data_IF_054615960392
#
_entry.id   IF_054615960392
#
_cell.length_a   1.000
_cell.length_b   1.000
_cell.length_c   1.000
_cell.angle_alpha   90.00
_cell.angle_beta   90.00
_cell.angle_gamma   90.00
#
_symmetry.space_group_name_H-M   'P 1'
#
loop_
_entity.id
_entity.type
_entity.pdbx_description
1 polymer ?
#
# COMPACT_ATOMS: atom_id res chain seq x y z
N UNK A 1 0.89 9.57 -15.78
CA UNK A 1 1.31 10.01 -14.19
C UNK A 1 2.15 10.35 -14.36
N UNK A 2 3.08 10.62 -13.14
CA UNK A 2 4.43 10.82 -13.13
C UNK A 2 5.13 10.32 -11.94
N UNK A 3 6.06 9.29 -11.33
CA UNK A 3 5.84 8.48 -10.13
C UNK A 3 7.22 9.30 -9.54
N UNK A 4 6.36 9.96 -8.41
CA UNK A 4 7.47 10.89 -7.70
C UNK A 4 7.60 10.19 -6.17
N UNK A 5 6.64 9.18 -6.14
CA UNK A 5 6.44 8.61 -4.53
C UNK A 5 6.64 6.96 -4.88
N UNK A 6 7.08 6.04 -4.22
CA UNK A 6 7.26 4.63 -3.96
C UNK A 6 5.67 4.42 -3.45
N UNK A 7 4.92 3.39 -3.90
CA UNK A 7 3.93 2.99 -3.47
C UNK A 7 2.99 2.40 -4.38
N UNK A 8 1.83 2.00 -4.29
CA UNK A 8 0.33 1.16 -5.32
C UNK A 8 -0.59 2.99 -4.97
N UNK A 9 -0.91 3.15 -6.58
CA UNK A 9 -1.62 4.46 -6.71
C UNK A 9 -2.81 4.48 -7.56
N UNK A 10 -4.10 4.49 -6.92
CA UNK A 10 -5.49 3.91 -8.05
C UNK A 10 -5.46 5.00 -8.91
N UNK A 11 -5.93 4.26 -10.14
CA UNK A 11 -5.93 5.65 -11.19
C UNK A 11 -6.83 6.11 -11.25
N UNK A 12 -6.86 7.70 -11.55
CA UNK A 12 -7.85 8.81 -11.31
C UNK A 12 -8.97 8.49 -11.95
N UNK A 13 -9.03 8.01 -13.02
CA UNK A 13 -10.39 7.84 -14.02
C UNK A 13 -11.06 6.37 -14.28
N UNK A 14 -10.04 5.62 -13.88
CA UNK A 14 -10.48 4.20 -14.58
C UNK A 14 -10.14 3.23 -13.05
N UNK A 15 -11.74 3.13 -11.97
CA UNK A 15 -11.36 2.88 -10.81
C UNK A 15 -11.15 0.72 -10.93
N UNK A 16 -10.64 0.71 -12.31
CA UNK A 16 -10.27 -0.58 -12.35
C UNK A 16 -8.37 -0.88 -12.53
N UNK A 17 -8.07 0.62 -12.72
CA UNK A 17 -6.26 0.35 -12.75
C UNK A 17 -6.08 1.01 -11.64
N UNK A 18 -4.68 0.42 -11.56
CA UNK A 18 -3.94 1.01 -10.62
C UNK A 18 -2.53 1.34 -11.18
N UNK A 19 -1.42 2.31 -10.67
CA UNK A 19 0.22 2.26 -10.69
C UNK A 19 0.32 1.82 -9.66
N UNK A 20 1.84 1.17 -10.37
CA UNK A 20 2.74 0.39 -9.03
C UNK A 20 3.70 1.83 -9.48
N UNK A 21 4.21 2.30 -8.69
CA UNK A 21 5.70 3.28 -8.49
C UNK A 21 6.66 2.15 -7.80
N UNK A 22 8.05 1.70 -8.68
CA UNK A 22 8.80 0.94 -7.61
C UNK A 22 9.89 2.08 -7.58
N UNK A 23 11.31 1.98 -6.57
CA UNK A 23 12.79 2.50 -6.85
C UNK A 23 13.14 1.72 -8.07
N UNK A 24 14.01 2.92 -8.90
CA UNK A 24 14.59 2.82 -10.13
C UNK A 24 15.59 1.20 -9.92
N UNK A 25 15.80 0.44 -10.55
CA UNK A 25 16.80 -0.92 -10.17
C UNK A 25 18.04 -0.43 -10.40
N UNK A 26 19.33 -0.24 -9.49
CA UNK A 26 20.46 0.09 -8.98
C UNK A 26 20.96 1.04 -8.57
N UNK A 27 20.74 2.27 -7.88
CA UNK A 27 21.26 2.45 -6.94
C UNK A 27 19.92 3.84 -6.25
N UNK A 28 20.45 4.73 -5.28
CA UNK A 28 19.50 5.63 -5.13
C UNK A 28 19.49 7.06 -5.61
N UNK A 29 19.88 7.33 -6.24
CA UNK A 29 20.11 8.24 -7.52
C UNK A 29 18.73 9.20 -8.09
N UNK A 30 18.00 9.39 -6.81
CA UNK A 30 16.92 10.98 -7.66
C UNK A 30 16.40 10.80 -8.61
N UNK A 31 16.19 9.87 -9.28
CA UNK A 31 15.37 9.06 -10.41
C UNK A 31 13.98 9.05 -9.86
N UNK A 32 12.44 9.55 -10.75
CA UNK A 32 11.87 9.23 -10.50
C UNK A 32 10.98 7.60 -10.53
N UNK A 33 10.86 7.08 -10.03
CA UNK A 33 10.28 5.93 -9.69
C UNK A 33 9.48 5.14 -10.88
N UNK A 34 10.10 4.06 -11.36
CA UNK A 34 9.60 3.36 -12.39
C UNK A 34 7.94 3.07 -12.51
N UNK A 35 7.02 3.46 -13.17
CA UNK A 35 6.21 3.08 -13.47
C UNK A 35 5.39 2.49 -14.29
N UNK A 36 4.69 1.43 -13.62
CA UNK A 36 4.49 0.83 -14.20
C UNK A 36 2.12 0.38 -14.02
N UNK A 37 1.84 -0.22 -15.05
CA UNK A 37 0.03 0.44 -15.03
C UNK A 37 -0.24 -1.32 -14.99
N UNK A 38 -1.35 -1.52 -13.74
CA UNK A 38 -2.33 -3.14 -13.91
C UNK A 38 -3.26 -2.60 -13.85
N UNK A 39 -4.35 -4.17 -14.42
CA UNK A 39 -5.95 -3.83 -14.39
C UNK A 39 -6.31 -4.96 -13.55
N UNK A 40 -7.36 -4.60 -12.48
CA UNK A 40 -8.00 -5.61 -12.00
C UNK A 40 -8.70 -6.75 -12.55
N UNK A 41 -8.97 -7.64 -12.19
CA UNK A 41 -9.79 -8.89 -12.23
C UNK A 41 -11.32 -8.36 -12.87
N UNK A 42 -11.52 -9.23 -13.91
CA UNK A 42 -13.45 -8.53 -14.53
C UNK A 42 -14.06 -8.78 -13.47
N UNK A 43 -14.59 -7.88 -13.36
CA UNK A 43 -15.59 -7.25 -11.98
C UNK A 43 -15.41 -6.81 -10.83
N UNK A 44 -13.81 -6.77 -10.66
CA UNK A 44 -13.62 -5.95 -9.55
C UNK A 44 -12.89 -5.05 -10.30
N UNK A 45 -12.92 -3.71 -9.28
CA UNK A 45 -12.12 -2.38 -8.56
C UNK A 45 -11.00 -2.52 -7.87
N UNK A 46 -10.42 -1.36 -7.90
CA UNK A 46 -9.09 -1.63 -7.28
C UNK A 46 -9.90 -0.99 -5.76
N UNK A 47 -9.46 -1.30 -4.77
CA UNK A 47 -9.48 -0.28 -3.61
C UNK A 47 -8.32 -0.05 -2.48
N UNK A 48 -8.35 1.56 -2.89
CA UNK A 48 -7.12 2.23 -2.08
C UNK A 48 -6.25 1.87 -0.89
N UNK A 49 -8.03 1.52 0.03
CA UNK A 49 -7.55 1.35 1.60
C UNK A 49 -7.29 0.31 2.03
N UNK A 50 -7.10 -1.25 0.75
CA UNK A 50 -7.03 -2.24 1.02
C UNK A 50 -5.23 -2.66 0.06
N UNK A 51 -5.33 -1.90 -0.71
CA UNK A 51 -4.22 -1.84 -2.18
C UNK A 51 -4.57 -3.43 -2.71
N UNK A 52 -5.87 -3.35 -2.78
CA UNK A 52 -6.30 -4.87 -3.32
C UNK A 52 -7.69 -4.79 -4.16
N UNK A 53 -7.29 -5.60 -5.27
CA UNK A 53 -8.95 -5.49 -6.09
C UNK A 53 -9.98 -6.55 -5.46
N UNK A 54 -10.32 -5.66 -4.42
CA UNK A 54 -11.66 -6.02 -3.52
C UNK A 54 -13.14 -5.28 -4.11
N UNK A 55 -13.38 -4.20 -4.50
CA UNK A 55 -14.35 -3.36 -5.06
C UNK A 55 -15.40 -4.64 -5.77
N UNK A 56 -16.85 -5.17 -5.57
CA UNK A 56 -17.13 -5.42 -6.11
C UNK A 56 -17.72 -4.92 -7.65
N UNK A 57 -17.56 -4.78 -8.84
CA UNK A 57 -17.91 -3.90 -9.97
C UNK A 57 -19.41 -4.92 -10.41
N UNK A 58 -20.50 -3.71 -10.68
CA UNK A 58 -21.44 -3.68 -11.08
C UNK A 58 -21.53 -3.98 -12.42
N UNK A 59 -21.53 -5.56 -13.48
CA UNK A 59 -21.42 -5.52 -14.79
C UNK A 59 -20.00 -5.05 -15.29
N UNK A 60 -19.00 -5.27 -14.00
CA UNK A 60 -17.71 -4.88 -14.29
C UNK A 60 -17.41 -3.15 -14.60
N UNK A 61 -18.62 -2.61 -14.31
CA UNK A 61 -18.23 -1.28 -14.77
C UNK A 61 -18.26 -0.06 -13.52
N UNK A 62 -17.47 1.23 -13.89
CA UNK A 62 -17.18 1.79 -12.53
C UNK A 62 -18.75 2.78 -12.16
N UNK A 63 -18.64 2.39 -11.12
CA UNK A 63 -19.68 3.22 -10.38
C UNK A 63 -19.56 4.67 -10.46
N UNK A 64 -18.41 4.84 -9.71
CA UNK A 64 -18.10 6.29 -9.91
C UNK A 64 -17.02 6.23 -10.15
N UNK A 65 -15.71 7.43 -10.18
CA UNK A 65 -14.71 8.12 -10.42
C UNK A 65 -13.59 7.83 -9.09
N UNK A 66 -12.64 7.36 -8.86
CA UNK A 66 -11.74 7.36 -7.92
C UNK A 66 -11.45 8.35 -7.13
N UNK A 67 -11.45 9.42 -8.50
CA UNK A 67 -10.70 10.73 -8.23
C UNK A 67 -11.53 11.96 -8.43
N UNK A 68 -12.59 12.76 -7.87
CA UNK A 68 -13.53 13.97 -8.49
C UNK A 68 -13.17 14.71 -9.53
N UNK A 69 -13.37 15.54 -10.64
CA UNK A 69 -12.94 16.17 -11.73
C UNK A 69 -12.31 17.30 -11.18
N UNK A 70 -11.22 17.83 -11.46
CA UNK A 70 -10.33 18.94 -10.71
C UNK A 70 -10.82 20.53 -11.86
N UNK A 71 -11.25 21.17 -10.97
CA UNK A 71 -12.23 22.50 -11.11
C UNK A 71 -10.81 23.55 -11.36
N UNK A 72 -10.06 23.69 -10.57
CA UNK A 72 -9.16 24.72 -10.41
C UNK A 72 -8.10 24.10 -9.73
N UNK A 73 -7.15 24.75 -10.44
CA UNK A 73 -5.00 24.39 -9.79
C UNK A 73 -4.83 24.73 -8.49
N UNK A 74 -4.41 23.70 -7.85
CA UNK A 74 -3.99 23.46 -6.28
C UNK A 74 -5.29 23.05 -5.85
N UNK A 75 -6.34 22.61 -6.27
CA UNK A 75 -7.75 22.06 -5.47
C UNK A 75 -6.87 20.17 -5.57
N UNK A 76 -7.28 20.60 -3.78
CA UNK A 76 -7.07 19.19 -3.40
C UNK A 76 -8.04 18.48 -2.07
N UNK A 77 -7.74 17.40 -1.78
CA UNK A 77 -8.82 16.87 -0.96
C UNK A 77 -8.66 15.38 -0.86
N UNK A 78 -8.96 14.87 -0.19
CA UNK A 78 -9.01 13.18 0.55
C UNK A 78 -9.64 12.48 -0.64
N UNK A 79 -9.60 11.38 -0.83
CA UNK A 79 -9.50 10.29 -1.52
C UNK A 79 -11.00 9.55 -0.54
N UNK A 80 -12.24 9.44 -0.95
CA UNK A 80 -13.43 8.91 -0.78
C UNK A 80 -12.74 7.24 -0.38
N UNK A 81 -11.82 6.74 -1.14
CA UNK A 81 -11.61 5.44 -1.32
C UNK A 81 -10.62 5.04 -0.42
N UNK A 82 -9.84 5.85 0.66
CA UNK A 82 -8.99 5.99 1.43
C UNK A 82 -8.38 7.00 1.97
N UNK A 83 -8.61 7.38 3.58
CA UNK A 83 -8.03 8.43 4.09
C UNK A 83 -6.33 8.67 4.05
N UNK A 84 -6.22 7.48 3.99
CA UNK A 84 -4.43 8.01 3.57
C UNK A 84 -4.24 8.63 2.11
N UNK A 85 -4.90 8.62 1.17
CA UNK A 85 -4.65 9.05 -0.46
C UNK A 85 -5.28 10.48 0.04
N UNK A 86 -4.84 10.96 -0.99
CA UNK A 86 -4.96 12.55 -1.08
C UNK A 86 -4.97 13.39 -2.68
N UNK A 87 -5.50 13.80 -3.40
CA UNK A 87 -5.06 14.50 -4.50
C UNK A 87 -5.28 16.25 -4.82
N UNK A 88 -3.85 16.15 -5.32
CA UNK A 88 -3.74 17.15 -6.16
C UNK A 88 -4.20 17.71 -7.07
N UNK A 89 -4.66 18.93 -7.80
CA UNK A 89 -4.87 18.77 -8.93
C UNK A 89 -4.16 20.03 -9.82
N UNK A 90 -2.84 19.78 -10.80
CA UNK A 90 -2.24 20.62 -11.15
C UNK A 90 -2.36 20.64 -12.49
N UNK A 91 -1.71 21.64 -12.84
CA UNK A 91 -1.27 21.89 -14.59
C UNK A 91 -0.39 21.42 -15.66
N UNK A 92 -0.75 20.75 -16.73
CA UNK A 92 -0.03 20.47 -17.56
C UNK A 92 -0.30 20.78 -18.77
N UNK A 93 -0.02 21.25 -19.72
CA UNK A 93 0.18 22.00 -21.12
C UNK A 93 -1.24 22.18 -20.98
N UNK A 94 -1.79 23.47 -20.47
CA UNK A 94 -2.55 23.92 -20.29
C UNK A 94 -3.82 23.38 -19.66
N UNK A 95 -3.75 22.12 -19.98
CA UNK A 95 -5.11 21.07 -18.55
C UNK A 95 -4.51 20.47 -17.14
N UNK A 96 -6.22 21.06 -16.63
CA UNK A 96 -5.94 20.22 -14.99
C UNK A 96 -6.37 19.17 -14.68
N UNK A 97 -5.22 18.41 -14.12
CA UNK A 97 -4.89 16.67 -14.20
C UNK A 97 -5.14 16.20 -12.55
N UNK A 98 -6.22 15.89 -11.65
CA UNK A 98 -5.52 15.12 -10.81
C UNK A 98 -4.32 14.17 -10.21
N UNK A 99 -3.70 14.74 -9.72
CA UNK A 99 -2.36 13.84 -9.10
C UNK A 99 -2.25 13.17 -7.72
N UNK A 100 -2.16 11.65 -7.48
CA UNK A 100 -2.37 11.59 -6.48
C UNK A 100 -1.51 11.25 -5.44
N UNK A 101 -1.54 11.37 -4.12
CA UNK A 101 0.00 11.30 -3.50
C UNK A 101 -0.93 10.55 -1.80
N UNK A 102 0.00 9.83 -1.16
CA UNK A 102 -0.20 8.67 -0.37
C UNK A 102 0.79 9.29 0.91
N UNK A 103 -0.39 9.65 1.87
CA UNK A 103 0.45 9.88 3.38
C UNK A 103 1.33 8.76 3.76
N UNK A 104 2.44 9.19 5.03
CA UNK A 104 3.25 8.32 5.63
C UNK A 104 2.55 7.11 5.89
N UNK A 105 3.02 6.00 6.29
CA UNK A 105 2.08 4.68 6.93
C UNK A 105 1.71 5.00 8.12
N UNK A 106 0.35 5.05 8.30
CA UNK A 106 -0.39 5.19 9.97
C UNK A 106 -0.77 6.81 9.73
N UNK A 107 -0.22 7.20 8.70
CA UNK A 107 -1.33 8.63 8.89
C UNK A 107 -2.14 8.90 7.67
N UNK A 108 -3.32 10.01 7.97
CA UNK A 108 -4.58 10.22 7.46
C UNK A 108 -4.02 11.77 7.04
N UNK A 109 -4.63 12.01 5.82
CA UNK A 109 -4.81 13.70 5.37
C UNK A 109 -6.38 14.10 5.79
N UNK A 110 -5.91 15.14 6.23
CA UNK A 110 -6.96 15.98 7.28
C UNK A 110 -6.29 17.12 7.40
N UNK A 111 -7.01 18.26 7.73
CA UNK A 111 -7.09 19.48 7.98
C UNK A 111 -5.68 20.14 6.99
N UNK A 112 -5.77 19.86 5.42
CA UNK A 112 -4.73 20.03 4.44
C UNK A 112 -3.26 19.38 4.98
N UNK A 113 -3.00 18.53 5.84
CA UNK A 113 -2.15 17.72 5.73
C UNK A 113 -1.78 16.74 6.36
N UNK A 114 -1.20 15.67 6.02
CA UNK A 114 -0.84 14.15 6.62
C UNK A 114 -0.75 14.43 8.21
N UNK A 115 -1.42 13.61 9.16
CA UNK A 115 -0.94 13.41 10.30
C UNK A 115 -1.53 11.98 10.61
N UNK A 116 -0.80 11.24 12.31
CA UNK A 116 -0.68 10.84 12.64
C UNK A 116 -2.60 10.54 12.90
N UNK A 117 -3.24 8.96 13.28
CA UNK A 117 -4.25 8.80 14.05
C UNK A 117 -4.05 9.28 14.97
N UNK A 118 -5.15 10.10 15.83
CA UNK A 118 -5.11 10.59 17.03
C UNK A 118 -5.53 8.90 17.82
N UNK A 119 -4.62 8.96 18.93
CA UNK A 119 -4.44 7.91 19.80
C UNK A 119 -5.56 7.94 20.62
N UNK A 120 -7.26 7.35 20.05
CA UNK A 120 -8.43 7.26 20.88
C UNK A 120 -8.01 6.94 22.29
N UNK A 121 -7.55 7.36 23.03
CA UNK A 121 -7.74 6.61 24.64
C UNK A 121 -9.01 5.74 24.86
N UNK A 122 -8.63 4.83 25.14
CA UNK A 122 -9.74 3.91 25.21
C UNK A 122 -10.50 4.10 26.70
N UNK A 123 -10.45 4.89 27.01
CA UNK A 123 -11.29 4.88 28.89
C UNK A 123 -13.01 3.75 28.01
N UNK A 124 -12.33 2.96 28.41
CA UNK A 124 -13.96 1.91 28.08
C UNK A 124 -14.34 2.10 29.18
N UNK A 125 -15.69 3.37 29.27
CA UNK A 125 -16.85 3.44 30.37
C UNK A 125 -17.55 2.52 30.17
N UNK A 126 -17.32 1.30 31.23
CA UNK A 126 -17.92 0.27 31.35
C UNK A 126 -19.00 0.82 32.14
N UNK A 127 -20.36 1.41 31.35
CA UNK A 127 -21.75 1.37 31.67
C UNK A 127 -22.02 -0.23 32.52
N UNK A 128 -22.27 -0.53 33.79
CA UNK A 128 -22.93 -1.53 34.38
C UNK A 128 -23.85 -0.37 35.42
N UNK A 129 -24.73 0.05 35.43
CA UNK A 129 -26.09 0.21 36.14
C UNK A 129 -25.74 -0.84 37.58
N UNK A 130 -25.76 -0.63 38.82
CA UNK A 130 -26.45 -1.01 40.18
C UNK A 130 -26.22 -0.38 41.27
N UNK A 131 -26.82 -0.30 42.03
CA UNK A 131 -27.24 0.88 43.08
C UNK A 131 -26.20 0.37 44.38
N UNK A 132 -26.08 1.53 45.18
CA UNK A 132 -26.27 1.67 46.43
C UNK A 132 -25.32 0.39 47.99
N UNK A 133 -24.83 0.80 48.38
CA UNK A 133 -24.55 0.87 49.94
C UNK A 133 -23.10 1.01 50.00
N UNK A 134 -22.69 2.62 51.17
CA UNK A 134 -22.06 2.77 51.85
C UNK A 134 -21.27 1.91 52.71
N UNK A 135 -19.84 2.45 52.79
CA UNK A 135 -19.28 3.17 54.00
C UNK A 135 -17.24 2.87 54.10
N UNK A 136 -17.06 4.14 54.28
CA UNK A 136 -15.57 3.49 55.15
C UNK A 136 -14.44 4.34 54.71
N UNK A 137 -13.95 5.85 55.17
CA UNK A 137 -12.49 6.37 55.36
C UNK A 137 -11.50 6.29 54.26
N UNK A 138 -10.86 7.68 53.61
CA UNK A 138 -9.90 7.35 52.77
C UNK A 138 -8.00 7.39 54.00
N UNK A 139 -6.72 6.37 53.42
CA UNK A 139 -5.78 6.20 53.49
C UNK A 139 -4.89 6.65 52.78
N UNK A 140 -4.16 7.64 52.93
CA UNK A 140 -3.58 8.07 51.52
C UNK A 140 -1.63 7.27 51.44
N UNK A 141 -2.09 6.25 49.92
CA UNK A 141 -0.61 5.61 49.25
C UNK A 141 0.11 6.49 48.72
N UNK A 142 1.82 6.22 49.34
CA UNK A 142 2.45 7.31 48.62
C UNK A 142 3.08 6.88 47.40
N UNK A 143 3.23 7.39 46.36
CA UNK A 143 3.62 7.29 45.60
C UNK A 143 4.99 6.90 45.55
N UNK A 144 6.11 6.08 45.48
CA UNK A 144 7.06 5.34 44.93
C UNK A 144 7.33 4.95 43.58
N UNK A 145 8.14 6.27 43.33
CA UNK A 145 8.94 5.62 41.84
C UNK A 145 9.99 5.15 41.70
N UNK A 146 9.57 4.09 41.56
CA UNK A 146 10.99 3.26 41.15
C UNK A 146 11.51 3.16 39.79
N UNK A 147 12.41 3.88 39.14
CA UNK A 147 13.24 4.13 38.43
C UNK A 147 13.11 2.80 37.35
N UNK A 148 12.72 3.04 35.98
CA UNK A 148 12.94 2.48 34.47
C UNK A 148 14.08 2.59 34.10
N UNK A 149 15.37 2.17 35.08
CA UNK A 149 16.11 2.05 33.95
C UNK A 149 16.89 0.41 34.22
N UNK A 150 15.97 -0.38 33.83
CA UNK A 150 16.36 -1.60 33.37
C UNK A 150 17.45 -1.81 32.94
N UNK A 151 18.60 -1.86 32.92
CA UNK A 151 19.59 -2.61 32.29
C UNK A 151 19.51 -4.02 32.44
N UNK A 152 18.81 -5.00 32.18
CA UNK A 152 19.20 -6.48 32.01
C UNK A 152 19.83 -7.33 31.18
N UNK A 153 21.07 -7.76 31.74
CA UNK A 153 21.92 -8.49 30.75
C UNK A 153 21.76 -9.19 29.77
N UNK A 154 21.75 -9.35 28.68
CA UNK A 154 21.67 -10.53 27.70
C UNK A 154 22.09 -11.88 28.72
N UNK A 155 20.91 -12.44 28.32
CA UNK A 155 21.22 -14.07 28.50
C UNK A 155 21.41 -14.85 27.43
N UNK A 156 22.84 -15.53 27.30
CA UNK A 156 23.23 -16.32 25.79
C UNK A 156 22.33 -17.60 26.54
N UNK A 157 21.36 -18.02 25.66
CA UNK A 157 21.33 -19.48 25.37
C UNK A 157 21.63 -20.28 24.63
N UNK A 158 22.23 -21.37 25.13
CA UNK A 158 22.94 -22.41 24.46
C UNK A 158 22.12 -22.60 22.94
N UNK A 159 22.50 -23.11 21.71
CA UNK A 159 22.46 -23.51 20.47
C UNK A 159 21.25 -24.53 21.07
N UNK A 160 20.04 -24.85 20.59
CA UNK A 160 18.96 -25.63 20.81
C UNK A 160 19.24 -26.61 19.35
N UNK A 161 19.06 -27.72 19.73
CA UNK A 161 19.75 -28.80 18.06
C UNK A 161 18.48 -29.11 18.03
N UNK A 162 17.31 -28.83 17.09
CA UNK A 162 16.10 -29.03 16.97
C UNK A 162 15.89 -28.41 15.63
N UNK A 163 15.55 -28.85 14.39
CA UNK A 163 15.26 -28.17 13.51
C UNK A 163 16.40 -27.74 12.37
N UNK A 164 17.25 -28.86 11.94
CA UNK A 164 18.04 -28.93 10.93
C UNK A 164 17.20 -29.84 9.91
N UNK A 165 16.29 -29.72 9.53
CA UNK A 165 15.69 -30.44 8.19
C UNK A 165 16.97 -30.09 7.38
N UNK A 166 17.76 -31.08 7.13
CA UNK A 166 18.78 -31.29 6.09
C UNK A 166 17.96 -31.26 4.86
N UNK A 167 17.69 -30.35 4.22
CA UNK A 167 17.19 -30.57 2.28
C UNK A 167 18.11 -30.90 1.83
N UNK A 168 18.01 -32.20 1.47
CA UNK A 168 18.56 -33.28 0.49
C UNK A 168 18.46 -32.38 -1.23
N UNK A 169 19.45 -31.86 -1.41
CA UNK A 169 19.05 -31.24 -3.05
C UNK A 169 19.12 -32.56 -4.04
N UNK A 170 19.75 -33.81 -3.56
CA UNK A 170 20.12 -35.26 -4.77
C UNK A 170 19.05 -35.63 -5.17
N UNK A 171 17.75 -35.31 -4.89
CA UNK A 171 16.38 -35.81 -5.86
C UNK A 171 15.55 -34.79 -6.59
N UNK A 172 16.25 -33.34 -7.11
CA UNK A 172 15.38 -32.74 -7.90
C UNK A 172 16.18 -33.16 -9.40
N UNK A 173 15.65 -33.61 -9.97
CA UNK A 173 16.33 -34.34 -11.39
C UNK A 173 15.25 -32.79 -11.85
N UNK A 174 15.98 -31.90 -12.59
CA UNK A 174 15.93 -31.17 -13.32
C UNK A 174 14.81 -32.13 -14.72
N UNK A 175 13.47 -31.66 -14.92
CA UNK A 175 13.02 -32.44 -16.00
C UNK A 175 12.84 -31.19 -16.74
N UNK A 176 14.18 -30.67 -17.70
CA UNK A 176 14.00 -29.77 -18.97
C UNK A 176 15.31 -30.32 -20.03
N UNK A 177 14.69 -31.42 -20.63
CA UNK A 177 15.43 -31.72 -21.43
C UNK A 177 14.38 -31.58 -22.93
N UNK A 178 14.26 -30.37 -23.46
CA UNK A 178 13.39 -30.43 -24.62
C UNK A 178 14.63 -31.55 -25.83
N UNK A 179 14.22 -32.41 -26.27
CA UNK A 179 14.71 -33.40 -27.38
C UNK A 179 14.71 -32.21 -28.56
N UNK A 180 15.87 -32.31 -28.67
CA UNK A 180 16.28 -31.65 -30.17
C UNK A 180 15.58 -32.50 -31.38
N UNK A 181 14.82 -32.36 -31.54
CA UNK A 181 14.03 -32.75 -32.96
C UNK A 181 14.17 -31.78 -34.15
N UNK A 182 14.84 -32.17 -35.19
CA UNK A 182 15.48 -31.75 -35.97
C UNK A 182 14.01 -31.69 -37.15
N UNK A 183 13.79 -30.20 -37.67
CA UNK A 183 12.60 -29.52 -39.05
C UNK A 183 11.38 -28.70 -38.51
N UNK A 184 11.66 -27.89 -39.71
CA UNK A 184 10.30 -27.31 -39.86
C UNK A 184 10.57 -25.30 -39.71
N UNK A 185 11.18 -24.63 -40.47
CA UNK A 185 11.02 -23.39 -41.11
C UNK A 185 9.90 -23.07 -40.36
N UNK A 186 10.28 -22.01 -40.03
CA UNK A 186 9.48 -20.42 -39.48
C UNK A 186 10.23 -19.43 -40.17
N UNK A 187 9.78 -19.10 -41.37
CA UNK A 187 10.39 -17.74 -41.97
C UNK A 187 9.34 -16.45 -40.87
N UNK A 188 10.51 -15.45 -40.43
CA UNK A 188 9.99 -14.12 -40.26
C UNK A 188 9.31 -13.70 -41.06
N UNK A 189 7.70 -13.32 -41.04
CA UNK A 189 6.92 -12.59 -41.23
C UNK A 189 6.82 -11.53 -40.08
N UNK A 190 6.91 -10.59 -40.32
CA UNK A 190 6.69 -9.07 -39.93
C UNK A 190 7.23 -8.28 -40.96
N UNK A 191 7.00 -7.46 -41.44
CA UNK A 191 7.56 -6.49 -42.44
C UNK A 191 7.68 -5.10 -41.48
N UNK A 192 8.86 -4.42 -41.74
CA UNK A 192 9.34 -3.39 -41.35
C UNK A 192 8.43 -2.48 -42.23
N UNK A 193 7.53 -1.78 -41.87
CA UNK A 193 6.55 -0.58 -42.00
C UNK A 193 7.51 0.53 -42.06
N UNK A 194 8.95 1.44 -42.85
CA UNK A 194 9.21 2.43 -42.87
C UNK A 194 8.74 3.20 -44.17
N UNK A 195 7.92 4.29 -43.60
CA UNK A 195 7.57 5.35 -44.35
C UNK A 195 8.44 6.36 -44.23
N UNK A 196 9.28 6.40 -45.26
CA UNK A 196 10.02 8.46 -45.39
C UNK A 196 9.11 8.62 -46.86
N UNK A 197 8.25 9.37 -47.03
CA UNK A 197 8.39 10.48 -48.01
C UNK A 197 7.48 11.75 -47.45
#
# INVERSE_FOLDING_TARGET
MIAEWVGIFPDAYDCRKFHLCSPPDGSPDGRPAEHRTALCPRHYGYDAKTAQCSIQLQNGQCSQRPVPNCVKVGQFGVLEGSPHHYYVCISRHGSVYPQIFICPHGWHFWDTFCRPEAEVKREMESKTTEALVTSTSPIPVTYKVNSFFSTEKATTYAADTFLADKFDMTNYESIDDPSTNSNYEFTNSFENSFDAW
#
